data_IF_927326769703
#
_entry.id   IF_927326769703
#
_cell.length_a   1.000
_cell.length_b   1.000
_cell.length_c   1.000
_cell.angle_alpha   90.00
_cell.angle_beta   90.00
_cell.angle_gamma   90.00
#
_symmetry.space_group_name_H-M   'P 1'
#
loop_
_entity.id
_entity.type
_entity.pdbx_description
1 polymer ?
#
# COMPACT_ATOMS: atom_id res chain seq x y z
N UNK A 1 12.78 12.72 8.06
CA UNK A 1 12.35 11.83 7.86
C UNK A 1 11.16 11.80 8.36
N UNK A 2 10.04 12.02 7.51
CA UNK A 2 8.70 11.49 8.55
C UNK A 2 8.00 11.03 7.31
N UNK A 3 6.53 10.51 8.21
CA UNK A 3 5.78 9.25 7.62
C UNK A 3 5.06 9.79 6.78
N UNK A 4 4.93 9.26 5.13
CA UNK A 4 4.26 9.95 4.11
C UNK A 4 3.20 9.29 4.07
N UNK A 5 2.25 9.06 5.26
CA UNK A 5 1.02 9.06 5.35
C UNK A 5 0.26 10.20 6.55
N UNK A 6 0.97 10.07 7.59
CA UNK A 6 0.45 11.11 8.83
C UNK A 6 1.68 12.10 9.26
N UNK A 7 2.51 12.19 8.59
CA UNK A 7 3.64 13.25 8.76
C UNK A 7 4.23 13.68 10.14
N UNK A 8 4.04 12.38 10.64
CA UNK A 8 4.64 12.58 11.68
C UNK A 8 6.60 12.07 12.23
N UNK A 9 7.13 12.40 12.71
CA UNK A 9 8.64 11.89 12.76
C UNK A 9 8.85 10.44 13.01
N UNK A 10 9.38 10.26 12.10
CA UNK A 10 9.91 8.72 12.71
C UNK A 10 11.41 8.70 13.03
N UNK A 11 11.48 7.60 14.27
CA UNK A 11 11.83 7.42 15.12
C UNK A 11 13.20 5.84 14.48
N UNK A 12 12.82 5.05 13.86
CA UNK A 12 13.25 3.33 13.98
C UNK A 12 14.29 3.67 12.59
N UNK A 13 15.05 3.56 12.72
CA UNK A 13 15.86 3.19 11.01
C UNK A 13 14.57 2.16 10.26
N UNK A 14 14.33 1.63 10.17
CA UNK A 14 13.15 0.37 9.68
C UNK A 14 12.03 1.50 8.77
N UNK A 15 11.27 2.23 9.71
CA UNK A 15 10.34 3.29 9.80
C UNK A 15 11.08 3.84 8.30
N UNK A 16 11.97 4.81 8.99
CA UNK A 16 12.96 5.46 8.20
C UNK A 16 12.92 4.80 6.97
N UNK A 17 13.71 3.79 6.65
CA UNK A 17 13.54 3.30 5.59
C UNK A 17 12.59 2.72 4.71
N UNK A 18 11.26 2.57 4.99
CA UNK A 18 9.94 2.04 4.59
C UNK A 18 8.86 3.59 4.31
N UNK A 19 9.39 4.93 4.97
CA UNK A 19 8.87 6.05 4.62
C UNK A 19 7.68 6.03 5.33
N UNK A 20 7.35 5.23 6.67
CA UNK A 20 6.12 4.21 6.72
C UNK A 20 6.27 4.23 8.39
N UNK A 21 5.42 5.08 9.12
CA UNK A 21 5.39 4.52 10.68
C UNK A 21 4.77 3.37 10.80
N UNK A 22 4.94 2.35 11.85
CA UNK A 22 4.44 0.97 12.17
C UNK A 22 3.12 0.84 11.25
N UNK A 23 1.98 1.69 12.12
CA UNK A 23 0.64 1.10 11.95
C UNK A 23 0.15 1.80 10.43
N UNK A 24 1.12 2.93 10.37
CA UNK A 24 0.50 3.80 8.77
C UNK A 24 1.25 2.47 7.85
N UNK A 25 2.37 1.94 8.00
CA UNK A 25 2.48 0.87 6.94
C UNK A 25 1.76 -0.39 7.32
N UNK A 26 1.29 -0.60 8.37
CA UNK A 26 0.35 -1.86 8.38
C UNK A 26 -0.95 -1.78 7.25
N UNK A 27 -1.55 -0.42 7.60
CA UNK A 27 -2.58 -0.12 6.78
C UNK A 27 -2.25 0.13 5.01
N UNK A 28 -1.10 0.84 5.09
CA UNK A 28 -1.37 0.92 3.48
C UNK A 28 -1.18 -0.63 3.43
N UNK A 29 0.21 -1.63 3.79
CA UNK A 29 -0.38 -2.74 2.84
C UNK A 29 -1.79 -3.87 2.72
N UNK A 30 -2.42 -3.06 4.00
CA UNK A 30 -4.15 -3.81 4.03
C UNK A 30 -4.43 -3.28 2.63
N UNK A 31 -4.37 -1.55 2.56
CA UNK A 31 -5.09 -1.04 1.08
C UNK A 31 -4.55 -2.16 0.22
N UNK A 32 -3.09 -2.18 -0.58
CA UNK A 32 -2.65 -2.62 -1.20
C UNK A 32 -3.14 -3.77 -1.87
N UNK A 33 -2.98 -4.50 -0.65
CA UNK A 33 -3.95 -6.12 -0.78
C UNK A 33 -5.31 -6.09 -1.28
N UNK A 34 -5.96 -5.24 -0.73
CA UNK A 34 -7.47 -4.95 -1.16
C UNK A 34 -7.26 -4.12 -2.74
N UNK A 35 -7.00 -3.17 -2.98
CA UNK A 35 -6.47 -2.77 -4.26
C UNK A 35 -6.05 -3.92 -5.63
N UNK A 36 -5.46 -4.80 -5.04
CA UNK A 36 -4.94 -5.86 -5.89
C UNK A 36 -5.91 -7.35 -5.97
N UNK A 37 -6.69 -7.36 -5.24
CA UNK A 37 -7.90 -7.88 -4.86
C UNK A 37 -8.98 -7.46 -6.21
N UNK A 38 -9.15 -6.33 -6.32
CA UNK A 38 -10.14 -5.90 -7.14
C UNK A 38 -9.66 -5.85 -8.75
N UNK A 39 -8.26 -5.63 -9.18
CA UNK A 39 -8.21 -5.80 -10.36
C UNK A 39 -8.31 -6.90 -10.74
N UNK A 40 -8.78 -7.06 -12.10
CA UNK A 40 -9.01 -8.07 -12.46
C UNK A 40 -8.13 -7.94 -13.87
N UNK A 41 -7.42 -9.06 -14.34
CA UNK A 41 -6.05 -9.00 -15.12
C UNK A 41 -6.72 -8.63 -16.60
N UNK A 42 -5.86 -8.50 -17.66
CA UNK A 42 -6.48 -7.63 -19.12
C UNK A 42 -7.38 -9.06 -20.22
N UNK A 43 -6.65 -10.09 -19.95
CA UNK A 43 -7.39 -11.35 -20.48
C UNK A 43 -8.85 -11.88 -19.85
N UNK A 44 -8.65 -11.71 -18.70
CA UNK A 44 -10.12 -11.58 -17.78
C UNK A 44 -11.00 -10.57 -17.91
N UNK A 45 -10.62 -9.60 -18.21
CA UNK A 45 -11.81 -8.63 -18.79
C UNK A 45 -11.98 -8.77 -20.49
N UNK A 46 -10.94 -8.97 -21.16
CA UNK A 46 -11.15 -9.23 -22.99
C UNK A 46 -12.47 -10.29 -23.12
N UNK A 47 -12.09 -11.33 -22.17
CA UNK A 47 -12.94 -12.43 -21.69
C UNK A 47 -14.29 -11.89 -21.66
N UNK A 48 -14.76 -11.10 -20.53
CA UNK A 48 -16.07 -11.14 -20.77
C UNK A 48 -16.87 -9.71 -21.31
N UNK A 49 -15.84 -9.07 -22.29
CA UNK A 49 -16.60 -8.34 -23.24
C UNK A 49 -16.91 -9.16 -24.99
N UNK A 50 -16.96 -10.67 -25.22
CA UNK A 50 -17.25 -11.49 -25.83
C UNK A 50 -18.66 -12.52 -25.81
#
# INVERSE_FOLDING_TARGET
>A
MQCARCNRNLKDKKSIERGFGPVCYKKHQEEEKEFLKKQVTLDEALKEAN
#
